data_IF_075601902754
#
_entry.id   IF_075601902754
#
_cell.length_a   1.000
_cell.length_b   1.000
_cell.length_c   1.000
_cell.angle_alpha   90.00
_cell.angle_beta   90.00
_cell.angle_gamma   90.00
#
_symmetry.space_group_name_H-M   'P 1'
#
loop_
_entity.id
_entity.type
_entity.pdbx_description
1 polymer ?
#
# COMPACT_ATOMS: atom_id res chain seq x y z
N UNK A 1 -13.13 9.60 -4.76
CA UNK A 1 -11.71 9.88 -4.85
C UNK A 1 -10.78 9.48 -5.75
N UNK A 2 -11.45 8.06 -7.02
CA UNK A 2 -11.16 7.98 -8.20
C UNK A 2 -10.61 8.98 -9.12
N UNK A 3 -11.48 9.67 -9.63
CA UNK A 3 -10.98 10.71 -10.61
C UNK A 3 -10.14 11.59 -10.22
N UNK A 4 -9.75 11.71 -9.02
CA UNK A 4 -8.73 12.55 -8.50
C UNK A 4 -7.35 11.54 -8.34
N UNK A 5 -7.31 10.37 -8.16
CA UNK A 5 -6.22 9.42 -8.68
C UNK A 5 -5.73 8.98 -10.07
N UNK A 6 -6.83 9.05 -10.83
CA UNK A 6 -6.75 8.78 -12.07
C UNK A 6 -6.05 9.79 -12.83
N UNK A 7 -6.41 11.01 -12.52
CA UNK A 7 -5.80 12.53 -13.08
C UNK A 7 -4.10 12.31 -12.47
N UNK A 8 -4.07 11.99 -11.22
CA UNK A 8 -2.74 12.13 -10.61
C UNK A 8 -1.79 10.55 -10.66
N UNK A 9 -2.50 10.00 -11.02
CA UNK A 9 -2.01 8.25 -10.79
C UNK A 9 -0.36 8.56 -11.88
N UNK A 10 0.10 9.09 -12.69
CA UNK A 10 1.30 8.89 -13.71
C UNK A 10 2.30 10.06 -13.33
N UNK A 11 1.74 10.87 -12.81
CA UNK A 11 2.61 12.05 -11.65
C UNK A 11 3.64 11.56 -10.98
N UNK A 12 4.92 12.42 -11.31
CA UNK A 12 6.19 12.19 -9.73
C UNK A 12 5.55 13.58 -8.96
N UNK A 13 5.96 13.23 -7.52
CA UNK A 13 5.88 13.98 -6.41
C UNK A 13 5.57 15.82 -7.00
N UNK A 14 6.54 16.30 -7.45
CA UNK A 14 7.03 17.28 -7.94
C UNK A 14 5.76 17.96 -9.37
N UNK A 15 5.85 17.11 -10.15
CA UNK A 15 4.19 17.25 -11.00
C UNK A 15 3.23 17.48 -10.49
N UNK A 16 2.66 16.54 -9.41
CA UNK A 16 1.75 16.22 -8.78
C UNK A 16 1.06 17.38 -7.46
N UNK A 17 2.81 18.28 -7.40
CA UNK A 17 2.61 19.01 -5.93
C UNK A 17 2.22 18.32 -4.50
N UNK A 18 2.03 16.85 -4.48
CA UNK A 18 2.09 16.17 -3.42
C UNK A 18 3.68 15.34 -3.11
N UNK A 19 3.86 15.57 -1.51
CA UNK A 19 4.85 14.92 -1.46
C UNK A 19 4.70 14.37 -0.18
N UNK A 20 5.13 12.56 -0.11
CA UNK A 20 5.05 11.25 0.86
C UNK A 20 5.75 12.36 2.59
N UNK A 21 4.97 12.13 3.07
CA UNK A 21 5.31 12.50 4.66
C UNK A 21 6.62 11.91 4.80
N UNK A 22 6.67 10.90 4.85
CA UNK A 22 8.16 9.65 4.84
C UNK A 22 8.96 9.76 3.37
N UNK A 23 10.06 9.47 3.17
CA UNK A 23 10.71 9.12 2.30
C UNK A 23 10.63 7.81 1.66
N UNK A 24 10.68 7.28 0.52
CA UNK A 24 11.13 5.43 0.77
C UNK A 24 12.24 5.40 1.09
N UNK A 25 12.83 4.44 2.04
CA UNK A 25 13.67 3.67 2.33
C UNK A 25 13.52 2.44 2.43
N UNK A 26 14.80 1.84 2.54
CA UNK A 26 14.63 0.19 2.45
C UNK A 26 14.46 0.13 4.20
N UNK A 27 13.51 -0.45 4.81
CA UNK A 27 12.97 -1.30 5.82
C UNK A 27 13.89 -2.10 6.63
N UNK A 28 14.40 -1.79 7.96
CA UNK A 28 15.44 -2.87 8.81
C UNK A 28 14.03 -4.20 9.08
N UNK A 29 14.29 -5.23 9.76
CA UNK A 29 13.31 -6.41 10.70
C UNK A 29 12.55 -5.75 12.12
N UNK A 30 13.43 -4.49 12.80
CA UNK A 30 12.63 -4.19 13.95
C UNK A 30 11.29 -3.11 13.17
N UNK A 31 11.61 -2.68 11.91
CA UNK A 31 10.69 -1.03 11.54
C UNK A 31 9.52 -1.96 11.23
N UNK A 32 9.77 -3.58 10.27
CA UNK A 32 8.62 -4.84 9.64
C UNK A 32 7.68 -5.08 11.02
N UNK A 33 8.62 -5.85 12.42
CA UNK A 33 7.93 -6.29 12.95
C UNK A 33 7.31 -4.73 14.07
N UNK A 34 7.45 -3.50 14.06
CA UNK A 34 7.02 -2.44 14.72
C UNK A 34 5.35 -1.91 13.91
N UNK A 35 5.78 -2.11 12.01
CA UNK A 35 4.22 -1.86 11.54
C UNK A 35 3.51 -3.01 11.65
N UNK A 36 3.81 -4.41 11.68
CA UNK A 36 3.28 -5.87 12.08
C UNK A 36 2.32 -5.59 13.41
N UNK A 37 2.73 -4.80 13.78
CA UNK A 37 2.18 -4.79 15.66
C UNK A 37 0.28 -3.93 15.48
N UNK A 38 0.87 -3.26 13.99
CA UNK A 38 -0.67 -2.51 13.88
C UNK A 38 -2.13 -3.38 13.11
N UNK A 39 -1.33 -4.60 12.95
CA UNK A 39 -2.39 -5.91 12.41
C UNK A 39 -2.54 -6.71 13.14
N UNK A 40 -3.76 -7.46 13.48
CA UNK A 40 -3.77 -8.31 13.68
C UNK A 40 -3.26 -9.77 13.44
N UNK A 41 -2.96 -10.31 14.21
CA UNK A 41 -2.16 -11.90 14.24
C UNK A 41 -3.03 -12.39 13.21
N UNK A 42 -2.07 -12.45 12.04
CA UNK A 42 -2.09 -13.49 10.68
C UNK A 42 -3.32 -12.28 9.77
N UNK A 43 -3.46 -11.03 10.02
CA UNK A 43 -4.02 -10.26 8.87
C UNK A 43 -2.74 -10.03 7.26
N UNK A 44 -2.14 -10.60 7.13
CA UNK A 44 -1.14 -10.75 6.29
C UNK A 44 -1.73 -11.42 5.03
N UNK A 45 -2.03 -10.59 3.77
CA UNK A 45 -2.54 -12.32 2.75
C UNK A 45 -1.71 -13.44 2.43
N UNK A 46 -2.04 -14.52 2.37
CA UNK A 46 -1.13 -15.59 2.12
C UNK A 46 -0.58 -16.07 1.07
N UNK A 47 -0.95 -15.19 0.09
CA UNK A 47 -0.08 -14.44 -1.26
C UNK A 47 -0.17 -13.76 -1.97
N UNK A 48 0.67 -13.54 -3.21
CA UNK A 48 0.30 -12.58 -3.79
C UNK A 48 -0.52 -12.47 -4.61
N UNK A 49 -1.68 -13.12 -4.81
CA UNK A 49 -3.06 -13.41 -5.84
C UNK A 49 -3.83 -12.86 -4.51
N UNK A 50 -4.15 -12.57 -3.44
CA UNK A 50 -4.71 -12.24 -2.39
C UNK A 50 -4.52 -11.03 -2.18
N UNK A 51 -3.21 -10.13 -1.90
CA UNK A 51 -2.90 -8.94 -2.28
C UNK A 51 -3.67 -8.32 -3.70
N UNK A 52 -3.36 -8.89 -4.59
CA UNK A 52 -3.51 -8.07 -6.19
C UNK A 52 -5.22 -8.14 -5.98
N UNK A 53 -6.01 -9.76 -5.42
CA UNK A 53 -7.56 -9.37 -5.78
C UNK A 53 -8.83 -8.92 -4.39
N UNK A 54 -7.40 -8.45 -3.36
CA UNK A 54 -8.44 -7.77 -2.10
C UNK A 54 -9.59 -7.26 -1.68
N UNK A 55 -9.74 -6.37 -3.48
CA UNK A 55 -11.14 -6.04 -3.37
C UNK A 55 -12.17 -6.05 -4.71
N UNK A 56 -11.88 -8.02 -5.01
CA UNK A 56 -12.74 -8.50 -6.01
C UNK A 56 -13.45 -9.70 -5.05
N UNK A 57 -14.34 -9.76 -5.58
CA UNK A 57 -15.64 -10.56 -5.17
C UNK A 57 -15.02 -11.63 -5.65
N UNK A 58 -14.68 -12.99 -5.29
CA UNK A 58 -14.24 -14.58 -5.78
C UNK A 58 -15.94 -15.10 -5.38
N UNK A 59 -16.26 -15.26 -6.95
CA UNK A 59 -16.85 -15.78 -7.60
C UNK A 59 -16.73 -17.71 -7.13
N UNK A 60 -17.70 -18.12 -6.34
CA UNK A 60 -17.31 -19.54 -5.74
C UNK A 60 -17.44 -21.05 -7.08
#
# INVERSE_FOLDING_TARGET
>A
CSPCNLRKGGMMPAQAKMWPLQKPYQPTVHDLHNNGRLFPPNHLHESWMDYLYWDVELEP
#
